data_IF_866440925064
#
_entry.id   IF_866440925064
#
_cell.length_a   1.000
_cell.length_b   1.000
_cell.length_c   1.000
_cell.angle_alpha   90.00
_cell.angle_beta   90.00
_cell.angle_gamma   90.00
#
_symmetry.space_group_name_H-M   'P 1'
#
loop_
_entity.id
_entity.type
_entity.pdbx_description
1 polymer ?
#
# COMPACT_ATOMS: atom_id res chain seq x y z
N UNK A 1 -0.42 5.97 8.68
CA UNK A 1 0.69 5.01 9.39
C UNK A 1 2.26 5.19 8.72
N UNK A 2 1.96 4.52 7.54
CA UNK A 2 3.65 4.08 6.92
C UNK A 2 4.00 4.91 6.23
N UNK A 3 3.52 5.93 5.82
CA UNK A 3 4.25 7.14 4.97
C UNK A 3 4.26 8.11 6.03
N UNK A 4 4.03 8.70 7.38
CA UNK A 4 4.49 9.30 7.69
C UNK A 4 5.69 8.85 8.97
N UNK A 5 5.60 7.16 8.99
CA UNK A 5 7.36 7.05 9.24
C UNK A 5 7.52 7.23 8.29
N UNK A 6 7.88 7.52 7.29
CA UNK A 6 8.91 8.08 6.42
C UNK A 6 9.06 9.48 6.34
N UNK A 7 8.05 10.10 5.99
CA UNK A 7 7.83 11.69 6.31
C UNK A 7 8.83 12.01 7.79
N UNK A 8 8.53 11.36 8.52
CA UNK A 8 9.38 11.72 10.00
C UNK A 8 10.89 11.21 9.74
N UNK A 9 11.19 10.22 8.89
CA UNK A 9 12.27 9.52 8.88
C UNK A 9 13.61 10.44 8.31
N UNK A 10 12.72 11.56 7.35
CA UNK A 10 13.82 12.16 6.77
C UNK A 10 14.18 13.43 7.48
N UNK A 11 13.35 13.67 8.53
CA UNK A 11 14.17 14.73 9.84
C UNK A 11 14.69 13.92 10.83
N UNK A 12 14.66 12.86 11.07
CA UNK A 12 15.63 11.93 12.17
C UNK A 12 17.09 12.25 11.62
N UNK A 13 17.95 12.16 12.72
CA UNK A 13 19.39 11.90 12.14
C UNK A 13 19.54 10.30 12.81
N UNK A 14 19.90 9.45 12.21
CA UNK A 14 20.05 8.23 11.85
C UNK A 14 21.09 7.54 12.70
N UNK A 15 22.42 8.53 12.97
CA UNK A 15 23.71 8.93 13.45
C UNK A 15 23.32 8.85 14.68
N UNK A 16 22.55 9.55 15.07
CA UNK A 16 21.87 9.74 17.09
C UNK A 16 21.73 8.63 17.41
N UNK A 17 22.90 8.30 18.74
CA UNK A 17 22.76 7.49 19.12
C UNK A 17 22.23 7.40 20.45
N UNK A 18 20.61 8.40 20.63
CA UNK A 18 20.17 8.04 21.56
C UNK A 18 18.64 7.80 20.68
N UNK A 19 18.60 8.02 19.31
CA UNK A 19 17.60 7.22 18.56
C UNK A 19 17.96 5.69 17.78
N UNK A 20 19.20 5.64 17.71
CA UNK A 20 19.75 4.01 16.81
C UNK A 20 18.46 2.70 17.67
N UNK A 21 18.44 2.93 18.81
CA UNK A 21 17.67 1.87 19.54
C UNK A 21 16.48 1.65 18.98
N UNK A 22 15.38 2.87 18.51
CA UNK A 22 14.03 2.93 18.42
C UNK A 22 13.79 2.89 17.01
N UNK A 23 15.11 2.41 16.10
CA UNK A 23 14.82 2.80 14.67
C UNK A 23 14.76 1.34 14.23
N UNK A 24 13.46 1.35 13.44
CA UNK A 24 14.00 -0.50 13.46
C UNK A 24 14.81 -1.08 11.68
N UNK A 25 15.33 -2.22 12.15
CA UNK A 25 16.45 -2.21 11.26
C UNK A 25 16.31 -2.07 9.88
N UNK A 26 17.62 -2.05 8.96
CA UNK A 26 17.00 -1.50 7.63
C UNK A 26 16.57 -2.94 7.02
N UNK A 27 16.29 -4.10 6.86
CA UNK A 27 15.25 -5.00 6.70
C UNK A 27 13.92 -4.58 6.61
N UNK A 28 13.52 -4.32 7.95
CA UNK A 28 12.51 -4.10 8.43
C UNK A 28 11.96 -2.41 7.37
N UNK A 29 13.03 -1.46 7.11
CA UNK A 29 12.42 -0.19 6.64
C UNK A 29 12.39 -0.71 4.97
N UNK A 30 12.97 -1.70 4.35
CA UNK A 30 12.85 -2.10 2.99
C UNK A 30 11.45 -2.82 2.93
N UNK A 31 11.00 -3.51 3.94
CA UNK A 31 9.37 -3.85 4.08
C UNK A 31 8.25 -3.33 3.70
N UNK A 32 9.00 -2.11 4.80
CA UNK A 32 8.21 -0.98 4.88
C UNK A 32 7.84 -0.42 4.06
N UNK A 33 9.04 -0.57 2.64
CA UNK A 33 9.16 0.95 1.81
C UNK A 33 7.61 0.24 0.57
N UNK A 34 8.55 -1.34 0.75
CA UNK A 34 7.49 -1.90 -0.19
C UNK A 34 6.13 -1.85 -0.18
N UNK A 35 5.74 -2.46 1.39
CA UNK A 35 4.13 -2.41 1.66
C UNK A 35 3.12 -0.84 1.43
N UNK A 36 4.43 0.19 1.84
CA UNK A 36 4.19 1.61 1.36
C UNK A 36 3.64 1.71 0.29
N UNK A 37 4.02 0.96 -1.13
CA UNK A 37 4.29 0.64 -2.38
C UNK A 37 3.43 0.24 -3.23
N UNK A 38 2.69 -0.65 -2.40
CA UNK A 38 1.63 -1.92 -2.51
C UNK A 38 0.02 -0.92 -1.92
N UNK A 39 0.38 0.08 -0.89
CA UNK A 39 -0.63 0.64 -0.14
C UNK A 39 -1.11 1.78 -1.75
N UNK A 40 -0.05 2.18 -1.73
CA UNK A 40 -0.21 3.55 -2.91
C UNK A 40 -1.15 2.69 -4.18
N UNK A 41 -0.92 1.66 -4.36
CA UNK A 41 -1.62 1.38 -5.70
C UNK A 41 -3.63 0.81 -5.28
N UNK A 42 -3.67 0.28 -3.80
CA UNK A 42 -4.42 0.10 -3.56
C UNK A 42 -5.46 1.56 -3.38
N UNK A 43 -5.17 2.69 -2.84
CA UNK A 43 -5.46 3.82 -2.51
C UNK A 43 -5.59 4.34 -3.88
N UNK A 44 -5.17 4.81 -4.98
CA UNK A 44 -5.77 4.87 -6.07
C UNK A 44 -6.64 4.12 -6.70
N UNK A 45 -6.46 2.81 -6.17
CA UNK A 45 -8.23 2.51 -7.34
C UNK A 45 -9.17 2.57 -6.22
N UNK A 46 -9.00 2.82 -4.85
CA UNK A 46 -9.99 3.42 -4.01
C UNK A 46 -10.29 4.76 -4.11
N UNK A 47 -9.27 5.78 -4.89
CA UNK A 47 -9.90 6.87 -4.75
C UNK A 47 -10.73 7.01 -6.31
N UNK A 48 -10.10 5.91 -7.01
CA UNK A 48 -10.76 5.99 -8.66
C UNK A 48 -12.72 5.62 -8.22
N UNK A 49 -12.53 4.42 -7.60
CA UNK A 49 -14.00 3.72 -6.95
C UNK A 49 -14.63 5.28 -6.37
N UNK A 50 -14.47 5.86 -5.70
CA UNK A 50 -15.13 7.25 -5.11
C UNK A 50 -15.57 8.19 -5.91
N UNK A 51 -15.19 8.30 -6.97
CA UNK A 51 -15.67 9.26 -8.17
C UNK A 51 -16.67 8.82 -8.37
N UNK A 52 -17.71 9.93 -8.72
CA UNK A 52 -19.40 9.97 -9.24
C UNK A 52 -19.61 9.46 -11.34
N UNK A 53 -18.78 9.27 -11.70
CA UNK A 53 -18.70 8.49 -12.62
C UNK A 53 -18.02 7.35 -12.88
N UNK A 54 -18.17 6.56 -12.44
CA UNK A 54 -17.50 5.19 -12.32
C UNK A 54 -18.41 4.56 -12.78
N UNK A 55 -18.65 3.29 -13.69
CA UNK A 55 -19.25 2.28 -13.88
C UNK A 55 -18.73 0.83 -13.59
N UNK A 56 -19.39 -0.08 -13.50
CA UNK A 56 -18.82 -1.54 -13.37
C UNK A 56 -17.82 -2.08 -13.86
N UNK A 57 -17.84 -1.82 -15.19
CA UNK A 57 -16.80 -2.41 -15.98
C UNK A 57 -15.46 -1.73 -15.83
N UNK A 58 -15.17 -0.48 -15.07
CA UNK A 58 -14.23 0.14 -14.76
C UNK A 58 -13.72 -0.22 -13.36
N UNK A 59 -14.95 -0.39 -12.55
CA UNK A 59 -14.70 -1.21 -11.35
C UNK A 59 -13.91 -2.48 -11.63
N UNK A 60 -14.14 -2.85 -12.68
CA UNK A 60 -14.15 -4.70 -12.79
C UNK A 60 -12.45 -4.42 -13.23
N UNK A 61 -11.69 -3.50 -14.38
CA UNK A 61 -10.59 -3.54 -15.16
C UNK A 61 -9.64 -2.89 -13.94
N UNK A 62 -10.29 -1.87 -12.91
CA UNK A 62 -9.32 -1.51 -12.00
C UNK A 62 -8.69 -2.78 -11.13
N UNK A 63 -10.14 -3.57 -10.12
CA UNK A 63 -9.84 -4.81 -9.37
C UNK A 63 -8.79 -5.86 -10.33
N UNK A 64 -9.44 -6.35 -11.70
CA UNK A 64 -8.43 -7.32 -12.41
C UNK A 64 -6.99 -6.82 -12.45
N UNK A 65 -6.95 -5.78 -12.50
CA UNK A 65 -5.45 -4.83 -12.74
C UNK A 65 -4.30 -4.72 -11.44
N UNK A 66 -5.32 -4.95 -10.35
CA UNK A 66 -4.83 -4.92 -9.34
C UNK A 66 -4.41 -6.18 -8.74
N UNK A 67 -5.30 -6.79 -9.19
CA UNK A 67 -5.04 -8.67 -8.88
C UNK A 67 -3.82 -9.20 -9.46
N UNK A 68 -3.29 -8.64 -11.14
CA UNK A 68 -2.49 -8.70 -12.14
C UNK A 68 -1.10 -8.54 -11.32
N UNK A 69 -1.09 -7.43 -10.53
CA UNK A 69 0.05 -6.86 -9.91
C UNK A 69 0.26 -7.30 -8.42
N UNK A 70 -0.98 -7.76 -8.14
CA UNK A 70 -0.87 -8.36 -6.52
C UNK A 70 -1.76 -10.01 -6.33
N UNK A 71 -1.48 -11.03 -7.32
CA UNK A 71 -2.47 -12.04 -6.87
C UNK A 71 -2.96 -12.51 -5.48
N UNK A 72 -2.13 -12.34 -4.61
CA UNK A 72 -2.27 -12.54 -3.13
C UNK A 72 -3.92 -11.36 -2.71
N UNK A 73 -4.42 -10.78 -3.24
CA UNK A 73 -5.35 -9.77 -3.04
C UNK A 73 -6.89 -10.16 -3.39
N UNK A 74 -6.60 -11.39 -4.26
CA UNK A 74 -7.43 -12.51 -4.62
C UNK A 74 -8.66 -12.79 -3.24
N UNK A 75 -7.87 -13.19 -2.05
CA UNK A 75 -8.61 -13.56 -0.70
C UNK A 75 -9.29 -12.25 -0.23
N UNK A 76 -9.51 -11.46 -0.75
CA UNK A 76 -9.82 -9.41 -0.40
C UNK A 76 -10.86 -9.18 -1.28
N UNK A 77 -10.91 -9.63 -2.72
CA UNK A 77 -11.50 -8.81 -3.52
C UNK A 77 -12.03 -10.20 -4.70
N UNK A 78 -11.62 -10.93 -5.13
CA UNK A 78 -12.08 -12.30 -5.40
C UNK A 78 -13.06 -13.56 -5.06
N UNK A 79 -13.03 -13.25 -3.64
CA UNK A 79 -13.99 -14.25 -2.98
C UNK A 79 -15.95 -13.81 -3.01
N UNK A 80 -15.96 -13.09 -4.06
CA UNK A 80 -17.42 -13.19 -4.56
C UNK A 80 -17.52 -13.91 -5.98
N UNK A 81 -16.90 -14.65 -6.33
CA UNK A 81 -17.09 -14.93 -7.42
C UNK A 81 -17.05 -17.09 -7.31
N UNK A 82 -18.28 -17.48 -6.17
CA UNK A 82 -18.60 -18.60 -6.35
C UNK A 82 -20.55 -18.53 -6.68
N UNK A 83 -20.65 -18.13 -7.69
CA UNK A 83 -22.26 -18.30 -8.01
C UNK A 83 -22.09 -18.49 -9.62
#
# INVERSE_FOLDING_TARGET
MVKRYFDLLEHLDTRDDDLVDFLPPPATNRRLGALLKDLKKVESVSKALQRSDVTLLDVRVWFDGLLAIKPHYEKFIGAFGMI
#
